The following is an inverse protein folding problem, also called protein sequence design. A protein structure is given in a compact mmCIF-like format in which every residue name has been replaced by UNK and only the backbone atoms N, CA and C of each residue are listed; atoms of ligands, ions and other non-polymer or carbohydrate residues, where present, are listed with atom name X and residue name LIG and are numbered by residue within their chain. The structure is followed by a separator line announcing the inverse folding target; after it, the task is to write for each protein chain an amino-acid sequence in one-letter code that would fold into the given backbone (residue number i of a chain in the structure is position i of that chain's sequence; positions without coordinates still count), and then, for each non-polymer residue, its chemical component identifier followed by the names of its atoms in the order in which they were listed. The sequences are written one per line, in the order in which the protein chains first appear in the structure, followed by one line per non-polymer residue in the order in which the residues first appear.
data_IF_325921325047
#
_entry.id   IF_325921325047
#
_cell.length_a   1.000
_cell.length_b   1.000
_cell.length_c   1.000
_cell.angle_alpha   90.00
_cell.angle_beta   90.00
_cell.angle_gamma   90.00
#
_symmetry.space_group_name_H-M   'P 1'
#
loop_
_entity.id
_entity.type
_entity.pdbx_description
1 polymer ?
#
# COMPACT_ATOMS: atom_id res chain seq x y z
N UNK A 1 -9.26 9.29 14.36
CA UNK A 1 -8.16 10.06 13.84
C UNK A 1 -8.61 11.41 14.21
N UNK A 2 -9.39 12.14 13.39
CA UNK A 2 -9.87 13.92 13.34
C UNK A 2 -10.99 13.54 14.79
N UNK A 3 -11.58 13.03 15.41
CA UNK A 3 -12.26 13.33 16.88
C UNK A 3 -10.64 13.48 17.80
N UNK A 4 -10.07 12.47 17.87
CA UNK A 4 -8.98 12.51 18.97
C UNK A 4 -8.02 13.42 18.95
N UNK A 5 -7.64 13.69 17.99
CA UNK A 5 -6.57 15.08 17.67
C UNK A 5 -7.41 15.84 18.73
N UNK A 6 -8.42 16.18 18.55
CA UNK A 6 -8.97 17.62 19.41
C UNK A 6 -9.35 16.62 21.12
N UNK A 7 -9.18 15.85 21.50
CA UNK A 7 -9.67 15.17 23.05
C UNK A 7 -7.65 14.60 23.33
N UNK A 8 -6.56 14.66 22.26
CA UNK A 8 -5.31 13.98 23.02
C UNK A 8 -4.17 15.61 22.77
N UNK A 9 -4.32 16.17 24.06
CA UNK A 9 -3.26 17.02 24.48
C UNK A 9 -2.07 16.60 24.11
N UNK A 10 -1.17 17.76 23.55
CA UNK A 10 0.37 17.49 23.66
C UNK A 10 1.08 18.49 24.76
N UNK A 11 1.81 17.96 25.90
CA UNK A 11 2.62 16.52 25.56
C UNK A 11 1.91 15.23 25.87
N UNK A 12 2.00 13.81 25.15
CA UNK A 12 1.66 13.00 25.10
C UNK A 12 1.73 12.27 26.89
N UNK A 13 0.62 12.26 27.21
CA UNK A 13 0.46 11.24 28.50
C UNK A 13 0.36 10.02 27.88
N UNK A 14 1.59 8.55 28.57
CA UNK A 14 1.14 7.63 28.32
C UNK A 14 0.38 7.10 29.74
N UNK A 15 -0.77 5.97 29.59
CA UNK A 15 -1.01 5.09 30.55
C UNK A 15 -0.60 3.79 30.79
N UNK A 16 0.64 4.24 31.70
CA UNK A 16 1.33 3.29 32.51
C UNK A 16 3.09 3.47 32.89
N UNK A 17 2.95 3.06 34.46
CA UNK A 17 4.13 2.90 34.89
C UNK A 17 5.87 3.21 34.51
N UNK A 18 5.59 3.54 33.12
CA UNK A 18 7.19 3.59 32.22
C UNK A 18 7.13 5.23 32.03
N UNK A 19 7.37 5.98 32.68
CA UNK A 19 7.85 7.43 32.46
C UNK A 19 9.09 7.24 31.23
N UNK A 20 8.24 7.29 30.39
CA UNK A 20 8.83 7.83 29.23
C UNK A 20 9.22 9.39 29.37
N UNK A 21 10.01 10.15 30.10
CA UNK A 21 10.33 11.73 30.31
C UNK A 21 10.29 12.04 28.54
N UNK A 22 9.34 12.50 27.76
CA UNK A 22 8.79 13.75 26.58
C UNK A 22 9.19 14.77 27.32
N UNK A 23 10.53 14.82 27.55
CA UNK A 23 10.39 16.60 28.00
C UNK A 23 10.99 17.43 26.77
N UNK A 24 10.10 17.70 26.04
CA UNK A 24 10.71 19.17 25.20
C UNK A 24 9.09 19.82 25.08
N UNK A 25 9.01 20.85 24.90
CA UNK A 25 7.54 21.42 24.32
C UNK A 25 7.65 21.70 22.90
N UNK A 26 9.18 21.41 22.30
CA UNK A 26 9.71 21.55 20.36
C UNK A 26 9.08 20.29 20.10
N UNK A 27 8.26 19.18 20.83
CA UNK A 27 8.02 18.33 19.95
C UNK A 27 6.29 18.21 19.78
N UNK A 28 5.84 19.32 19.95
CA UNK A 28 4.98 19.84 19.36
C UNK A 28 4.53 20.66 18.37
N UNK A 29 5.35 21.03 17.96
CA UNK A 29 5.69 21.62 16.59
C UNK A 29 5.54 20.85 15.21
N UNK A 30 4.84 21.47 14.82
CA UNK A 30 4.56 20.76 12.96
C UNK A 30 5.81 21.26 11.97
N UNK A 31 6.38 20.29 11.63
CA UNK A 31 7.63 20.26 10.54
C UNK A 31 6.74 19.84 9.65
N UNK A 32 7.12 21.05 8.15
CA UNK A 32 6.28 21.07 6.92
C UNK A 32 7.58 20.09 6.40
N UNK A 33 8.89 20.41 6.44
CA UNK A 33 9.91 19.65 5.84
C UNK A 33 10.75 18.69 6.72
N UNK A 34 10.68 17.63 6.53
CA UNK A 34 12.27 16.56 7.06
C UNK A 34 12.70 15.69 5.91
N UNK A 35 13.95 15.87 5.73
CA UNK A 35 15.03 14.81 5.12
C UNK A 35 15.11 13.45 6.06
N UNK A 36 14.71 12.89 6.06
CA UNK A 36 15.46 11.32 6.64
C UNK A 36 15.24 10.28 5.65
N UNK A 37 16.27 8.89 6.39
CA UNK A 37 16.18 8.09 5.53
C UNK A 37 14.92 7.44 5.02
N UNK A 38 13.95 7.79 6.01
CA UNK A 38 12.20 7.10 5.91
C UNK A 38 11.79 7.32 5.08
N UNK A 39 12.41 8.75 4.38
CA UNK A 39 11.15 9.37 3.67
C UNK A 39 11.54 9.11 1.78
N UNK A 40 12.60 7.65 1.40
CA UNK A 40 12.76 6.73 1.16
C UNK A 40 11.58 5.92 0.24
N UNK A 41 10.57 5.42 1.70
CA UNK A 41 9.63 4.84 1.69
C UNK A 41 8.64 5.71 1.19
N UNK A 42 8.31 6.92 1.67
CA UNK A 42 7.18 7.68 1.55
C UNK A 42 6.60 7.87 -0.26
N UNK A 43 7.58 8.29 -0.99
CA UNK A 43 7.01 7.57 -2.54
C UNK A 43 6.42 6.40 -2.75
N UNK A 44 6.89 4.81 -2.63
CA UNK A 44 6.72 3.80 -2.84
C UNK A 44 5.30 3.66 -2.24
N UNK A 45 5.57 3.77 -0.85
CA UNK A 45 3.82 3.41 -0.09
C UNK A 45 3.09 4.53 -0.77
N UNK A 46 3.24 5.68 -1.32
CA UNK A 46 2.39 6.37 -1.34
C UNK A 46 1.53 5.83 -3.54
N UNK A 47 2.60 5.35 -3.82
CA UNK A 47 1.99 5.01 -5.10
C UNK A 47 1.71 4.03 -5.02
N UNK A 48 1.64 2.52 -4.11
CA UNK A 48 1.03 1.75 -3.50
C UNK A 48 -0.69 2.14 -3.15
N UNK A 49 -0.56 2.95 -2.61
CA UNK A 49 -1.94 3.70 -1.78
C UNK A 49 -3.06 3.93 -2.69
N UNK A 50 -2.50 4.60 -4.22
CA UNK A 50 -3.20 4.55 -5.06
C UNK A 50 -3.41 3.37 -6.21
N UNK A 51 -2.74 2.25 -5.97
CA UNK A 51 -2.94 1.19 -7.08
C UNK A 51 -4.34 0.48 -6.94
N UNK A 52 -5.72 0.50 -7.84
CA UNK A 52 -6.51 0.07 -7.77
C UNK A 52 -6.73 -0.81 -9.01
N UNK A 53 -5.61 -0.68 -10.17
CA UNK A 53 -5.71 -0.84 -11.34
C UNK A 53 -6.07 -2.75 -11.34
N UNK A 54 -5.76 -3.44 -10.22
CA UNK A 54 -6.26 -5.26 -10.61
C UNK A 54 -7.52 -5.24 -10.46
N UNK A 55 -8.49 -4.39 -9.65
CA UNK A 55 -9.56 -4.73 -9.35
C UNK A 55 -11.10 -3.69 -10.56
N UNK A 56 -10.44 -3.10 -11.79
CA UNK A 56 -10.65 -2.49 -12.45
C UNK A 56 -11.60 -3.54 -13.26
N UNK A 57 -10.92 -4.16 -13.64
CA UNK A 57 -11.62 -5.64 -14.31
C UNK A 57 -13.25 -6.26 -13.84
N UNK A 58 -12.84 -7.25 -12.89
CA UNK A 58 -14.23 -7.14 -11.82
C UNK A 58 -15.07 -6.67 -12.02
N UNK A 59 -14.79 -5.15 -11.05
CA UNK A 59 -15.84 -3.51 -11.54
C UNK A 59 -16.22 -3.26 -12.21
N UNK A 60 -15.86 -3.82 -13.86
CA UNK A 60 -15.90 -3.00 -15.31
C UNK A 60 -17.28 -4.44 -15.42
N UNK A 61 -17.04 -6.05 -15.08
CA UNK A 61 -17.69 -6.48 -15.78
C UNK A 61 -18.94 -6.65 -15.13
N UNK A 62 -18.99 -6.82 -13.82
CA UNK A 62 -20.57 -6.22 -12.88
C UNK A 62 -20.90 -5.07 -12.94
N UNK A 63 -20.36 -4.00 -13.90
CA UNK A 63 -20.80 -2.47 -14.52
C UNK A 63 -21.87 -2.69 -15.12
N UNK A 64 -23.45 -2.40 -14.34
CA UNK A 64 -24.64 -2.21 -15.65
C UNK A 64 -24.54 -1.54 -16.86
N UNK A 65 -24.61 -2.26 -18.28
CA UNK A 65 -24.26 -1.41 -19.40
C UNK A 65 -22.87 -0.40 -19.49
N UNK A 66 -21.48 -1.44 -18.80
CA UNK A 66 -20.40 -1.05 -18.61
C UNK A 66 -19.61 -0.27 -20.01
N UNK A 67 -19.60 1.24 -20.19
CA UNK A 67 -18.66 1.88 -21.57
C UNK A 67 -17.63 2.39 -20.53
N UNK A 68 -16.66 2.89 -21.11
CA UNK A 68 -15.06 3.35 -21.02
C UNK A 68 -15.34 4.58 -20.50
N UNK A 69 -16.31 5.60 -20.66
CA UNK A 69 -16.76 6.97 -20.22
C UNK A 69 -17.51 6.69 -18.56
N UNK A 70 -18.30 5.46 -18.50
CA UNK A 70 -18.79 5.73 -17.07
C UNK A 70 -17.86 4.89 -16.34
N UNK A 71 -16.79 3.73 -16.75
CA UNK A 71 -16.22 3.00 -15.62
C UNK A 71 -15.19 4.58 -15.72
N UNK A 72 -14.94 5.47 -16.50
CA UNK A 72 -13.78 6.79 -16.18
C UNK A 72 -14.27 7.86 -15.36
N UNK A 73 -15.67 7.77 -15.40
CA UNK A 73 -16.33 9.00 -13.92
C UNK A 73 -16.55 7.85 -12.80
N UNK A 74 -16.83 6.49 -12.50
CA UNK A 74 -16.66 6.27 -11.48
C UNK A 74 -15.45 6.01 -10.77
N UNK A 75 -14.50 5.89 -11.82
CA UNK A 75 -12.84 5.87 -11.48
C UNK A 75 -12.14 7.56 -10.92
N UNK A 76 -12.29 7.91 -11.46
CA UNK A 76 -12.39 9.65 -11.14
C UNK A 76 -12.53 10.33 -10.05
N UNK A 77 -14.17 9.61 -9.48
CA UNK A 77 -14.80 10.25 -8.29
C UNK A 77 -14.43 9.21 -6.96
N UNK A 78 -14.12 7.81 -7.11
CA UNK A 78 -13.40 7.03 -6.44
C UNK A 78 -11.95 7.39 -6.27
N UNK A 79 -11.30 8.06 -7.08
CA UNK A 79 -9.77 8.25 -6.41
C UNK A 79 -10.25 9.69 -5.81
N UNK A 80 -10.69 10.33 -6.27
CA UNK A 80 -10.71 11.70 -5.39
C UNK A 80 -11.18 11.58 -4.34
N UNK A 81 -12.18 10.80 -4.03
CA UNK A 81 -12.53 10.49 -2.94
C UNK A 81 -11.23 9.65 -1.51
N UNK A 82 -11.07 8.91 -2.31
CA UNK A 82 -9.48 8.16 -1.96
C UNK A 82 -8.79 9.39 -1.89
N UNK A 83 -8.71 10.26 -1.95
CA UNK A 83 -7.51 11.16 -2.18
C UNK A 83 -8.03 12.07 -0.71
N UNK A 84 -8.79 12.54 -0.90
CA UNK A 84 -9.73 13.21 0.38
C UNK A 84 -9.48 12.85 1.94
N UNK A 85 -9.83 11.79 1.94
CA UNK A 85 -10.01 11.07 2.50
C UNK A 85 -8.63 10.54 3.28
N UNK A 86 -7.64 9.69 2.65
CA UNK A 86 -5.99 9.84 2.82
C UNK A 86 -5.59 11.46 3.66
N UNK A 87 -5.46 12.41 2.84
CA UNK A 87 -5.34 13.57 2.84
C UNK A 87 -5.56 14.38 4.40
N UNK A 88 -7.01 14.24 4.66
CA UNK A 88 -7.32 14.45 5.79
C UNK A 88 -6.89 13.70 7.18
N UNK A 89 -6.90 12.19 6.65
CA UNK A 89 -6.66 10.90 7.70
C UNK A 89 -4.67 11.13 8.18
N UNK A 90 -4.16 11.41 6.96
CA UNK A 90 -2.91 11.79 6.97
C UNK A 90 -2.44 13.30 7.90
N UNK A 91 -3.04 14.16 7.58
CA UNK A 91 -2.74 15.68 8.12
C UNK A 91 -3.17 15.64 9.46
N UNK A 92 -4.55 14.67 10.04
CA UNK A 92 -4.86 14.85 11.79
C UNK A 92 -4.15 13.90 11.90
N UNK A 93 -3.96 12.89 11.71
CA UNK A 93 -2.56 11.52 12.04
C UNK A 93 -1.72 12.34 12.42
N UNK A 94 -0.89 12.93 11.55
CA UNK A 94 0.09 14.11 11.48
C UNK A 94 0.50 14.74 12.94
N UNK A 95 -0.53 15.91 13.19
CA UNK A 95 -0.92 16.34 13.84
C UNK A 95 -1.20 15.87 15.21
N UNK A 96 -1.58 14.59 15.41
CA UNK A 96 -2.12 14.18 16.66
C UNK A 96 -0.32 13.84 17.63
N UNK A 97 0.31 12.93 16.91
CA UNK A 97 2.04 12.91 17.16
C UNK A 97 3.01 13.48 17.29
N UNK A 98 2.86 14.52 15.88
CA UNK A 98 3.99 15.01 15.49
C UNK A 98 4.95 14.41 15.23
N UNK A 99 6.69 14.75 15.92
CA UNK A 99 8.00 14.09 15.51
C UNK A 99 7.81 12.60 16.00
N UNK A 100 7.15 12.29 16.78
CA UNK A 100 6.46 10.51 17.21
C UNK A 100 5.53 9.68 16.18
N UNK A 101 5.52 10.14 15.40
CA UNK A 101 4.38 9.42 14.71
C UNK A 101 5.44 7.60 14.15
N UNK A 102 5.32 6.46 14.38
CA UNK A 102 5.22 5.57 14.12
C UNK A 102 4.28 4.95 12.43
N UNK A 103 5.43 4.21 12.09
CA UNK A 103 4.60 2.90 10.88
C UNK A 103 3.26 2.91 10.82
N UNK A 104 2.81 2.52 12.05
CA UNK A 104 1.59 2.22 12.24
C UNK A 104 0.63 3.01 13.08
N UNK A 105 -0.40 4.07 12.47
CA UNK A 105 -1.07 4.82 13.18
C UNK A 105 -1.66 3.98 14.62
N UNK A 106 -2.93 3.07 13.91
CA UNK A 106 -3.45 2.72 14.99
C UNK A 106 -2.77 1.79 16.32
N UNK A 107 -1.30 1.69 16.26
CA UNK A 107 -0.81 1.12 17.74
C UNK A 107 -0.35 2.18 18.51
N UNK A 108 -0.43 3.06 17.82
CA UNK A 108 0.12 4.59 18.75
C UNK A 108 -0.90 5.21 19.42
N UNK A 109 -2.52 4.83 18.54
CA UNK A 109 -3.47 5.45 19.45
C UNK A 109 -3.98 4.30 20.71
N UNK A 110 -3.52 3.23 20.14
CA UNK A 110 -3.43 2.36 21.51
C UNK A 110 -2.63 1.99 22.23
N UNK A 111 -1.28 2.88 22.27
CA UNK A 111 -0.31 3.08 23.09
C UNK A 111 -0.88 3.86 24.20
N UNK A 112 -1.34 4.81 23.43
CA UNK A 112 -1.73 6.25 24.13
C UNK A 112 -3.02 6.05 25.35
N UNK A 113 -4.03 5.72 25.07
CA UNK A 113 -5.40 4.87 25.62
C UNK A 113 -6.10 3.56 25.09
N UNK A 114 -5.29 2.79 26.06
CA UNK A 114 -5.05 1.44 25.34
C UNK A 114 -7.14 0.81 26.06
N UNK A 115 -7.23 1.11 27.02
CA UNK A 115 -8.92 1.17 27.59
C UNK A 115 -9.99 1.97 26.70
N UNK A 116 -9.54 2.65 25.73
CA UNK A 116 -10.61 3.10 24.79
C UNK A 116 -11.82 2.33 24.22
N UNK A 117 -12.66 2.13 24.22
CA UNK A 117 -13.52 1.63 23.79
C UNK A 117 -13.92 1.98 22.36
N UNK A 118 -13.46 2.81 21.34
CA UNK A 118 -13.71 3.22 20.25
C UNK A 118 -12.56 3.11 19.53
N UNK A 119 -11.14 3.19 19.97
CA UNK A 119 -10.18 2.89 19.38
C UNK A 119 -10.21 1.18 18.96
N UNK A 120 -10.53 0.21 20.60
CA UNK A 120 -10.51 -1.38 19.97
C UNK A 120 -11.86 -1.61 18.94
N UNK A 121 -13.13 -0.46 18.84
CA UNK A 121 -14.17 -1.07 18.08
C UNK A 121 -13.33 -0.78 16.65
N UNK A 122 -12.33 0.69 16.40
CA UNK A 122 -11.53 0.55 14.96
C UNK A 122 -10.71 -0.37 14.71
N UNK A 123 -10.17 -0.98 15.65
CA UNK A 123 -9.27 -2.03 15.77
C UNK A 123 -9.83 -3.27 15.14
N UNK A 124 -11.05 -3.41 16.00
CA UNK A 124 -11.78 -4.39 15.50
C UNK A 124 -12.40 -4.37 14.14
N UNK A 125 -12.57 -3.62 13.78
CA UNK A 125 -13.26 -3.48 12.66
C UNK A 125 -12.45 -3.00 11.14
N UNK A 126 -11.45 -2.90 11.39
CA UNK A 126 -10.09 -3.05 10.95
C UNK A 126 -9.95 -4.57 10.21
N UNK A 127 -9.59 -5.11 11.25
CA UNK A 127 -9.44 -6.47 11.57
C UNK A 127 -10.03 -7.09 10.75
N UNK A 128 -11.46 -6.93 10.54
CA UNK A 128 -12.74 -7.79 10.13
C UNK A 128 -12.51 -7.37 8.52
N UNK A 129 -12.05 -6.22 8.32
CA UNK A 129 -12.09 -5.34 6.65
C UNK A 129 -10.89 -6.38 6.18
N UNK A 130 -9.78 -5.97 6.85
CA UNK A 130 -8.39 -7.26 6.62
C UNK A 130 -8.69 -8.30 6.15
N UNK A 131 -9.43 -9.00 6.94
CA UNK A 131 -9.71 -10.48 6.79
C UNK A 131 -10.55 -10.60 5.73
N UNK A 132 -11.48 -9.36 5.57
CA UNK A 132 -12.72 -9.94 4.26
C UNK A 132 -11.97 -9.61 3.37
N UNK A 133 -11.30 -8.46 2.38
CA UNK A 133 -10.08 -8.43 1.63
C UNK A 133 -9.46 -9.80 1.12
N UNK A 134 -9.03 -10.32 1.89
CA UNK A 134 -7.95 -11.71 2.01
C UNK A 134 -8.99 -12.39 0.60
N UNK A 135 -9.85 -13.10 0.63
CA UNK A 135 -10.48 -13.77 -0.03
C UNK A 135 -10.84 -13.11 -1.77
N UNK A 136 -11.13 -11.82 -1.39
CA UNK A 136 -11.62 -10.82 -2.77
C UNK A 136 -10.10 -11.08 -3.70
N UNK A 137 -8.76 -10.90 -3.23
CA UNK A 137 -7.50 -10.46 -4.00
C UNK A 137 -7.41 -11.67 -4.06
N UNK A 138 -7.42 -13.30 -3.10
CA UNK A 138 -7.03 -14.06 -3.48
C UNK A 138 -7.82 -14.90 -4.77
N UNK A 139 -8.93 -14.47 -4.92
CA UNK A 139 -9.51 -15.37 -6.05
C UNK A 139 -9.01 -14.97 -7.67
N UNK A 140 -8.44 -13.30 -7.99
CA UNK A 140 -7.96 -13.04 -8.83
C UNK A 140 -6.42 -13.82 -9.12
N UNK A 141 -5.90 -13.96 -8.27
CA UNK A 141 -4.64 -14.17 -8.18
C UNK A 141 -4.60 -16.05 -8.33
N UNK A 142 -5.10 -16.69 -7.97
CA UNK A 142 -5.86 -18.24 -7.97
C UNK A 142 -6.29 -18.44 -9.27
N UNK A 143 -7.06 -17.55 -10.06
CA UNK A 143 -7.63 -17.71 -11.55
C UNK A 143 -6.46 -17.95 -12.61
N UNK A 144 -5.48 -16.45 -12.15
CA UNK A 144 -4.67 -16.11 -13.16
C UNK A 144 -3.30 -17.45 -12.92
N UNK A 145 -3.29 -18.15 -11.90
CA UNK A 145 -2.15 -19.06 -11.75
C UNK A 145 -2.79 -20.67 -12.53
N UNK A 146 -4.16 -20.89 -11.93
CA UNK A 146 -5.03 -21.37 -12.45
C UNK A 146 -4.30 -21.51 -14.06
N UNK A 147 -4.83 -20.21 -14.77
CA UNK A 147 -4.60 -20.43 -16.52
C UNK A 147 -3.38 -20.14 -17.18
N UNK A 148 -2.23 -20.00 -16.14
CA UNK A 148 -1.13 -20.06 -16.47
C UNK A 148 -0.18 -21.30 -16.62
N UNK A 149 -0.52 -22.12 -15.28
CA UNK A 149 0.03 -23.43 -15.16
C UNK A 149 -1.07 -24.70 -15.80
N UNK A 150 -2.49 -24.21 -16.28
CA UNK A 150 -2.51 -25.46 -16.39
C UNK A 150 -3.93 -24.76 -17.47
N UNK A 151 -4.01 -23.91 -18.26
CA UNK A 151 -4.46 -23.28 -19.47
C UNK A 151 -5.07 -24.31 -20.17
N UNK A 152 -5.62 -25.46 -20.66
CA UNK A 152 -6.48 -26.25 -21.00
C UNK A 152 -7.10 -27.81 -20.28
N UNK A 153 -7.19 -27.62 -18.77
CA UNK A 153 -7.10 -28.62 -18.43
C UNK A 153 -8.72 -27.92 -17.35
N UNK A 154 -9.25 -29.20 -17.43
CA UNK A 154 -10.98 -28.78 -16.58
C UNK A 154 -10.70 -28.72 -15.42
N UNK A 155 -11.95 -28.20 -14.80
CA UNK A 155 -12.00 -27.46 -13.47
C UNK A 155 -12.10 -28.74 -12.41
N UNK A 156 -11.15 -28.70 -11.66
CA UNK A 156 -10.63 -29.61 -10.47
C UNK A 156 -10.92 -29.89 -9.21
N UNK A 157 -11.97 -29.78 -8.28
CA UNK A 157 -11.68 -28.99 -6.48
C UNK A 157 -10.44 -29.18 -6.19
N UNK A 158 -9.79 -30.26 -6.01
CA UNK A 158 -8.39 -30.83 -5.58
C UNK A 158 -7.33 -29.97 -6.03
N UNK A 159 -7.19 -29.52 -7.17
CA UNK A 159 -6.49 -28.53 -7.74
C UNK A 159 -6.65 -26.76 -7.32
N UNK A 160 -7.49 -26.49 -7.39
CA UNK A 160 -8.19 -25.20 -6.66
C UNK A 160 -8.16 -25.04 -5.07
N UNK A 161 -8.57 -26.04 -4.75
CA UNK A 161 -7.99 -26.34 -3.02
C UNK A 161 -6.69 -26.16 -2.83
N UNK A 162 -5.79 -26.87 -3.16
CA UNK A 162 -4.29 -26.85 -3.09
C UNK A 162 -3.66 -26.13 -3.65
N UNK A 163 -3.99 -25.18 -4.78
CA UNK A 163 -3.23 -23.81 -5.11
C UNK A 163 -3.71 -22.72 -4.00
N UNK A 164 -4.97 -22.62 -3.76
CA UNK A 164 -5.79 -21.41 -2.47
C UNK A 164 -4.27 -21.91 -1.05
N UNK A 165 -4.79 -23.34 -0.77
CA UNK A 165 -4.08 -23.41 0.72
C UNK A 165 -2.02 -23.24 0.35
N UNK A 166 -1.98 -23.37 -0.69
CA UNK A 166 -0.09 -23.50 -0.93
C UNK A 166 0.04 -21.99 -0.95
N UNK A 167 -1.05 -20.85 -1.49
CA UNK A 167 -0.60 -19.27 -1.93
C UNK A 167 -1.02 -18.87 -0.45
N UNK A 168 -1.96 -19.44 0.63
CA UNK A 168 -2.00 -19.13 1.92
C UNK A 168 -0.95 -19.28 2.86
N UNK A 169 -0.24 -20.27 2.01
CA UNK A 169 0.98 -20.67 3.51
C UNK A 169 2.64 -19.88 3.34
N UNK A 170 2.48 -19.85 1.52
CA UNK A 170 3.50 -18.99 1.49
C UNK A 170 3.84 -17.75 1.77
N UNK A 171 2.14 -16.92 1.89
CA UNK A 171 2.10 -15.52 2.14
C UNK A 171 2.37 -15.71 3.67
N UNK A 172 1.49 -16.62 4.73
CA UNK A 172 1.82 -16.82 5.81
C UNK A 172 3.21 -16.84 6.33
N UNK A 173 3.86 -17.54 5.70
CA UNK A 173 5.65 -17.43 5.42
C UNK A 173 6.27 -16.75 5.59
N UNK A 174 5.85 -15.66 4.34
CA UNK A 174 6.53 -14.72 3.79
C UNK A 174 6.34 -13.66 5.27
N UNK A 175 5.43 -13.33 5.93
CA UNK A 175 5.17 -12.53 7.37
C UNK A 175 5.72 -12.87 8.09
N UNK A 176 6.26 -13.84 8.46
CA UNK A 176 6.72 -14.38 9.25
C UNK A 176 8.67 -13.66 9.36
N UNK A 177 9.17 -13.98 7.91
CA UNK A 177 10.23 -13.45 8.02
C UNK A 177 10.21 -11.70 7.68
N UNK A 178 9.27 -11.09 7.53
CA UNK A 178 9.15 -9.32 7.81
C UNK A 178 8.47 -9.07 8.52
N UNK A 179 8.92 -8.56 9.54
CA UNK A 179 7.73 -7.97 10.34
C UNK A 179 7.84 -6.93 10.72
N UNK A 180 8.18 -6.03 9.94
CA UNK A 180 7.81 -4.53 9.51
C UNK A 180 6.55 -4.13 8.85
N UNK A 181 5.76 -3.59 8.88
CA UNK A 181 4.80 -3.39 7.59
C UNK A 181 4.98 -2.52 6.75
N UNK A 182 5.96 -1.33 7.30
CA UNK A 182 6.73 -0.09 6.46
C UNK A 182 7.83 -0.68 5.10
N UNK A 183 8.40 -1.69 6.10
CA UNK A 183 9.05 -2.56 4.73
C UNK A 183 8.62 -3.07 3.56
N UNK A 184 7.40 -4.15 4.18
CA UNK A 184 6.72 -4.64 2.64
C UNK A 184 6.30 -3.49 2.07
N UNK A 185 5.55 -2.81 2.72
CA UNK A 185 4.38 -1.43 1.89
C UNK A 185 5.63 -1.14 1.04
N UNK A 186 7.09 -0.59 1.88
CA UNK A 186 8.00 -0.17 0.89
C UNK A 186 8.25 -1.01 -0.66
N UNK A 187 8.50 -1.94 -0.34
CA UNK A 187 9.05 -2.80 -1.53
C UNK A 187 8.19 -3.36 -2.26
N UNK A 188 6.42 -3.59 -2.00
CA UNK A 188 5.49 -3.87 -2.43
C UNK A 188 5.11 -2.97 -3.63
N UNK A 189 5.68 -1.49 -3.09
CA UNK A 189 4.96 -0.22 -3.69
C UNK A 189 6.73 0.24 -4.71
N UNK A 190 7.30 0.21 -4.08
CA UNK A 190 8.63 0.34 -5.44
C UNK A 190 8.33 -0.55 -6.97
N UNK A 191 7.86 -1.75 -6.23
CA UNK A 191 7.88 -2.96 -7.56
C UNK A 191 6.30 -2.65 -8.36
N UNK A 192 5.66 -2.93 -7.41
CA UNK A 192 4.25 -3.11 -7.88
C UNK A 192 3.29 -2.05 -8.74
N UNK A 193 3.27 -0.70 -7.84
CA UNK A 193 3.11 0.29 -8.96
C UNK A 193 3.64 1.13 -10.00
N UNK A 194 5.23 0.89 -10.20
CA UNK A 194 5.92 1.34 -11.28
C UNK A 194 5.28 -0.02 -12.43
N UNK A 195 5.45 -0.74 -12.10
CA UNK A 195 4.58 -2.26 -13.14
C UNK A 195 3.76 -1.90 -13.70
N UNK A 196 2.89 -1.65 -12.87
CA UNK A 196 0.90 -1.37 -13.06
C UNK A 196 0.90 0.06 -13.80
N UNK A 197 1.59 0.94 -13.41
CA UNK A 197 1.06 2.29 -13.85
C UNK A 197 2.18 2.57 -14.99
N UNK A 198 3.39 2.20 -15.16
CA UNK A 198 4.14 2.88 -16.00
C UNK A 198 4.21 1.67 -17.06
N UNK A 199 5.05 0.36 -16.80
CA UNK A 199 5.61 -0.71 -17.52
C UNK A 199 4.25 -0.93 -18.21
N UNK A 200 3.28 -2.08 -17.45
CA UNK A 200 2.60 -2.51 -18.29
C UNK A 200 1.52 -1.90 -19.16
N UNK A 201 0.79 -0.51 -19.05
CA UNK A 201 0.33 0.39 -20.24
C UNK A 201 1.20 -0.01 -20.61
N UNK A 202 2.48 0.78 -21.41
CA UNK A 202 3.72 0.81 -22.38
C UNK A 202 3.50 -0.42 -22.93
N UNK A 203 4.06 -2.08 -22.52
CA UNK A 203 4.10 -2.78 -22.90
C UNK A 203 2.97 -3.15 -24.07
N UNK A 204 1.70 -3.16 -23.38
CA UNK A 204 0.57 -3.69 -23.92
C UNK A 204 0.18 -2.62 -24.63
N UNK A 205 0.50 -1.47 -24.96
CA UNK A 205 0.41 -0.49 -26.01
C UNK A 205 1.36 -0.99 -27.60
N UNK A 206 2.31 -1.12 -27.21
CA UNK A 206 3.18 -1.32 -27.87
C UNK A 206 3.04 -2.97 -28.42
N UNK A 207 2.54 -3.74 -27.99
CA UNK A 207 2.01 -5.44 -28.09
C UNK A 207 0.35 -5.43 -28.87
N UNK A 208 -0.30 -4.35 -28.59
CA UNK A 208 -1.51 -4.44 -29.10
C UNK A 208 -1.57 -4.05 -30.38
N UNK A 209 -1.26 -2.65 -30.40
CA UNK A 209 -1.08 -1.83 -31.69
C UNK A 209 0.17 -2.42 -32.54
N UNK A 210 0.27 -3.39 -33.48
CA UNK A 210 0.90 -4.06 -34.22
C UNK A 210 1.45 -2.78 -35.93
N UNK A 211 -0.10 -2.42 -36.44
CA UNK A 211 -0.04 -1.81 -37.23
C UNK A 211 1.04 -0.61 -37.65
N UNK A 212 1.59 -0.01 -36.60
CA UNK A 212 2.42 0.94 -36.31
C UNK A 212 3.72 0.44 -36.41
N UNK A 213 4.56 1.38 -37.23
CA UNK A 213 5.80 0.79 -37.03
C UNK A 213 6.82 1.51 -35.66
N UNK A 214 7.55 0.52 -35.11
CA UNK A 214 8.32 0.57 -33.89
C UNK A 214 8.73 2.25 -33.96
N UNK A 215 9.12 2.65 -34.57
CA UNK A 215 9.45 4.02 -35.15
C UNK A 215 8.45 5.00 -35.27
N UNK A 216 7.35 5.17 -34.67
CA UNK A 216 6.34 5.86 -34.77
C UNK A 216 6.42 6.30 -33.44
N UNK A 217 6.24 7.87 -33.00
CA UNK A 217 5.77 8.55 -32.14
C UNK A 217 5.11 7.79 -31.09
N UNK A 218 4.32 7.58 -31.04
CA UNK A 218 3.33 7.01 -29.75
C UNK A 218 3.70 5.82 -29.68
N UNK A 219 4.63 4.80 -30.29
CA UNK A 219 5.18 3.78 -29.89
C UNK A 219 6.91 3.81 -28.85
N UNK A 220 7.21 5.01 -29.67
CA UNK A 220 8.53 5.54 -29.02
C UNK A 220 8.12 6.19 -27.54
N UNK A 221 6.79 6.80 -27.34
CA UNK A 221 6.46 7.48 -26.09
C UNK A 221 5.59 6.25 -24.90
N UNK A 222 5.35 5.59 -25.40
CA UNK A 222 4.54 4.15 -24.75
C UNK A 222 6.12 3.51 -24.04
N UNK A 223 7.43 3.26 -25.37
CA UNK A 223 8.48 2.62 -24.88
C UNK A 223 9.43 3.88 -23.72
N UNK A 224 9.36 5.02 -24.20
CA UNK A 224 9.75 5.77 -22.76
C UNK A 224 9.74 5.78 -21.25
N UNK A 225 7.83 5.84 -21.83
CA UNK A 225 7.00 5.33 -20.55
C UNK A 225 7.56 4.31 -19.60
N UNK A 226 7.44 3.22 -20.43
CA UNK A 226 7.99 1.63 -19.94
C UNK A 226 9.43 1.90 -19.43
N UNK A 227 10.13 2.83 -20.10
CA UNK A 227 11.75 2.52 -19.44
C UNK A 227 11.91 3.67 -18.24
N UNK A 228 10.97 4.50 -17.68
CA UNK A 228 10.87 5.77 -16.75
C UNK A 228 10.73 4.63 -15.88
N UNK A 229 9.49 3.96 -16.07
CA UNK A 229 8.78 3.18 -14.55
C UNK A 229 9.48 1.60 -14.32
N UNK A 230 10.84 1.23 -15.32
CA UNK A 230 11.47 0.60 -14.94
C UNK A 230 12.85 0.78 -14.05
N UNK A 231 13.33 2.43 -14.78
CA UNK A 231 14.44 3.29 -14.22
C UNK A 231 13.92 3.49 -12.70
N UNK A 232 12.67 4.00 -12.46
CA UNK A 232 12.38 4.27 -10.95
C UNK A 232 11.44 2.91 -10.15
N UNK A 233 11.64 2.06 -10.54
CA UNK A 233 11.97 0.68 -10.11
C UNK A 233 13.03 0.26 -9.53
N UNK A 234 13.69 0.42 -10.40
CA UNK A 234 15.34 -0.10 -9.58
C UNK A 234 15.96 1.05 -8.61
N UNK A 235 15.79 2.53 -9.13
CA UNK A 235 15.92 3.30 -8.20
C UNK A 235 15.80 3.25 -6.39
N UNK A 236 14.05 2.64 -6.71
CA UNK A 236 13.45 3.04 -5.31
C UNK A 236 13.98 1.52 -4.69
N UNK A 237 13.89 0.41 -5.53
CA UNK A 237 14.55 -0.66 -4.69
C UNK A 237 16.04 -0.45 -3.91
N UNK A 238 16.86 0.05 -5.22
CA UNK A 238 18.18 0.25 -4.42
C UNK A 238 18.32 1.31 -3.64
N UNK A 239 17.81 1.94 -3.37
CA UNK A 239 17.48 2.86 -2.04
C UNK A 239 17.18 2.28 -0.64
N UNK A 240 16.10 1.20 -0.85
CA UNK A 240 15.04 0.41 0.39
C UNK A 240 16.49 -0.43 0.37
N UNK A 241 17.59 -0.82 -0.31
CA UNK A 241 18.27 -2.32 -0.13
C UNK A 241 19.31 -1.34 0.70
N UNK A 242 19.91 -0.66 0.27
CA UNK A 242 20.99 0.46 0.83
C UNK A 242 20.58 0.85 2.20
N UNK A 243 19.07 1.15 2.53
CA UNK A 243 18.94 1.34 3.69
C UNK A 243 18.74 0.26 4.76
N UNK A 244 18.49 -1.25 3.90
CA UNK A 244 18.76 -2.13 5.12
C UNK A 244 20.20 -2.46 5.20
N UNK A 245 21.31 -2.49 4.08
CA UNK A 245 22.26 -2.70 4.25
C UNK A 245 23.09 -1.85 5.70
N UNK A 246 22.88 -0.32 5.00
CA UNK A 246 23.55 0.53 6.08
C UNK A 246 22.98 0.07 8.06
N UNK A 247 21.49 -0.24 7.62
CA UNK A 247 21.72 -0.65 9.52
C UNK A 247 21.45 0.74 10.22
N UNK A 248 21.35 1.94 9.73
CA UNK A 248 21.25 2.89 10.98
C UNK A 248 20.02 2.88 11.78
N UNK A 249 19.08 2.42 11.26
CA UNK A 249 17.79 2.05 11.82
C UNK A 249 17.17 1.39 12.41
N UNK A 250 17.62 -0.24 12.91
CA UNK A 250 17.06 -1.62 13.26
C UNK A 250 17.47 -1.37 14.97
N UNK A 251 17.77 -0.29 15.73
CA UNK A 251 18.00 -0.10 17.26
C UNK A 251 16.79 -0.25 18.14
N UNK A 252 15.59 0.00 17.20
CA UNK A 252 14.64 0.95 17.96
C UNK A 252 13.04 0.24 18.38
N UNK A 253 13.49 -1.18 18.16
CA UNK A 253 11.45 -1.33 17.53
C UNK A 253 11.40 -3.07 18.10
N UNK A 254 12.29 -3.86 18.84
CA UNK A 254 12.13 -5.18 18.80
C UNK A 254 11.43 -5.62 20.31
N UNK A 255 10.54 -5.80 19.99
CA UNK A 255 9.50 -6.34 21.46
C UNK A 255 8.82 -5.38 22.47
#
# INVERSE_FOLDING_TARGET
VIYKKFNIPCPLETYGNHSVNFTTEEDCQAKLFTSNQQTVYTVPILAFAFVCHPEVLPIYTELRNPTQKRMQAIANVSIFAMFTMYLLTATFGYLTFYANVEAELLHMYSKVDPLDTLILCVRLAVLMAVTLTVPVVLFPIRRALLQLLFPKKPFHWVRHTSIAVCLLFIVNLFVIFVPNIRDIFGIIGATTAPSVIFILPGLFYIRIIKDKPMTSRSKIQAACFAAFGFIFMVMSLTFIILDWVNGESRSGGGH
#
